data_IF_554223781148
#
_entry.id   IF_554223781148
#
_cell.length_a   1.000
_cell.length_b   1.000
_cell.length_c   1.000
_cell.angle_alpha   90.00
_cell.angle_beta   90.00
_cell.angle_gamma   90.00
#
_symmetry.space_group_name_H-M   'P 1'
#
loop_
_entity.id
_entity.type
_entity.pdbx_description
1 polymer ?
#
# COMPACT_ATOMS: atom_id res chain seq x y z
N UNK A 1 -8.90 -2.68 4.00
CA UNK A 1 -9.60 -1.64 3.75
C UNK A 1 -11.18 -0.92 4.22
N UNK A 2 -12.12 -1.97 4.32
CA UNK A 2 -13.16 -1.88 4.78
C UNK A 2 -13.21 -2.05 6.23
N UNK A 3 -11.94 -3.24 6.84
CA UNK A 3 -11.87 -3.11 8.16
C UNK A 3 -11.33 -1.99 9.29
N UNK A 4 -10.32 -1.23 8.09
CA UNK A 4 -9.82 0.49 8.65
C UNK A 4 -10.78 0.78 8.44
N UNK A 5 -11.75 1.17 8.03
CA UNK A 5 -12.61 2.33 7.75
C UNK A 5 -13.77 2.27 8.93
N UNK A 6 -14.44 1.03 9.32
CA UNK A 6 -14.46 0.58 10.17
C UNK A 6 -14.52 0.34 12.07
N UNK A 7 -13.22 0.20 11.72
CA UNK A 7 -12.98 0.01 13.07
C UNK A 7 -12.79 1.20 14.09
N UNK A 8 -13.33 0.71 15.54
CA UNK A 8 -13.70 1.57 16.55
C UNK A 8 -12.59 1.96 17.21
N UNK A 9 -11.43 0.91 17.36
CA UNK A 9 -10.59 1.47 18.43
C UNK A 9 -9.28 1.99 17.19
N UNK A 10 -8.07 2.57 17.67
CA UNK A 10 -7.35 3.63 16.82
C UNK A 10 -6.35 2.38 16.73
N UNK A 11 -5.48 1.92 17.63
CA UNK A 11 -4.51 0.46 17.44
C UNK A 11 -5.18 -0.42 16.08
N UNK A 12 -6.62 -0.49 16.31
CA UNK A 12 -7.17 -2.00 15.09
C UNK A 12 -7.02 -1.13 13.70
N UNK A 13 -7.56 -0.11 13.90
CA UNK A 13 -7.45 1.35 12.73
C UNK A 13 -6.37 1.46 12.05
N UNK A 14 -5.00 1.64 12.50
CA UNK A 14 -3.44 1.57 12.25
C UNK A 14 -3.20 0.74 11.63
N UNK A 15 -3.51 -0.47 11.81
CA UNK A 15 -3.15 -1.72 11.49
C UNK A 15 -3.76 -2.42 10.53
N UNK A 16 -5.20 -2.13 10.19
CA UNK A 16 -6.15 -1.95 8.66
C UNK A 16 -5.45 -1.72 7.59
N UNK A 17 -5.12 -0.51 8.12
CA UNK A 17 -4.35 1.21 6.74
C UNK A 17 -3.47 0.30 6.74
N UNK A 18 -2.50 0.24 7.47
CA UNK A 18 -0.91 -0.23 7.35
C UNK A 18 -1.01 -1.74 6.09
N UNK A 19 -1.72 -2.60 7.16
CA UNK A 19 -1.97 -3.92 5.97
C UNK A 19 -2.74 -3.90 4.95
N UNK A 20 -4.08 -2.88 4.63
CA UNK A 20 -4.56 -2.56 3.52
C UNK A 20 -3.29 -1.72 2.21
N UNK A 21 -2.47 -0.72 2.86
CA UNK A 21 -1.95 -0.09 2.07
C UNK A 21 -0.44 -1.00 1.59
N UNK A 22 -0.26 -2.29 2.40
CA UNK A 22 1.27 -3.08 2.33
C UNK A 22 0.41 -3.83 0.80
N UNK A 23 -0.74 -4.19 0.83
CA UNK A 23 -1.33 -5.07 -0.02
C UNK A 23 -1.33 -4.23 -1.18
N UNK A 24 -1.46 -3.08 -0.97
CA UNK A 24 -1.78 -1.92 -2.52
C UNK A 24 -0.31 -2.23 -2.98
N UNK A 25 0.43 -1.46 -2.38
CA UNK A 25 2.14 -1.91 -2.49
C UNK A 25 2.61 -3.38 -3.45
N UNK A 26 2.28 -4.30 -2.66
CA UNK A 26 2.20 -5.80 -3.49
C UNK A 26 1.70 -5.62 -4.48
N UNK A 27 0.10 -5.41 -4.85
CA UNK A 27 -0.24 -5.29 -5.92
C UNK A 27 -0.18 -4.20 -7.28
N UNK A 28 0.33 -2.99 -7.15
CA UNK A 28 1.35 -2.26 -7.93
C UNK A 28 2.31 -2.76 -8.25
N UNK A 29 3.34 -3.10 -7.11
CA UNK A 29 4.39 -4.22 -7.70
C UNK A 29 4.29 -5.41 -8.67
N UNK A 30 3.12 -5.75 -8.68
CA UNK A 30 2.96 -7.42 -9.19
C UNK A 30 2.55 -6.61 -10.58
N UNK A 31 1.80 -5.74 -10.59
CA UNK A 31 1.49 -5.31 -12.06
C UNK A 31 2.15 -4.27 -12.98
N UNK A 32 3.35 -4.15 -12.16
CA UNK A 32 4.76 -3.37 -12.94
C UNK A 32 5.16 -3.08 -14.37
N UNK A 33 4.91 -2.70 -15.22
CA UNK A 33 5.46 -2.64 -16.74
C UNK A 33 7.15 -3.37 -16.42
N UNK A 34 7.74 -2.93 -15.27
CA UNK A 34 9.30 -3.80 -15.39
C UNK A 34 9.17 -5.07 -14.54
N UNK A 35 10.16 -5.84 -14.77
CA UNK A 35 10.40 -6.85 -13.82
C UNK A 35 11.55 -7.04 -12.43
N UNK A 36 11.17 -7.26 -11.55
CA UNK A 36 12.17 -7.54 -10.28
C UNK A 36 12.56 -5.87 -9.63
N UNK A 37 13.49 -5.78 -8.95
CA UNK A 37 13.61 -4.39 -7.90
C UNK A 37 12.93 -3.54 -8.12
N UNK A 38 12.94 -3.35 -9.15
CA UNK A 38 12.85 -2.12 -10.09
C UNK A 38 11.31 -1.42 -9.92
N UNK A 39 10.34 -2.68 -10.50
CA UNK A 39 8.71 -2.71 -9.81
C UNK A 39 8.57 -2.38 -8.73
N UNK A 40 9.19 -2.56 -7.63
CA UNK A 40 9.01 -2.35 -6.20
C UNK A 40 9.51 -1.23 -5.32
N UNK A 41 10.31 -0.53 -6.04
CA UNK A 41 11.08 0.79 -5.40
C UNK A 41 10.08 1.50 -5.33
N UNK A 42 9.34 2.09 -5.44
CA UNK A 42 8.20 2.96 -5.57
C UNK A 42 7.10 2.36 -4.86
N UNK A 43 6.34 1.60 -4.87
CA UNK A 43 5.79 1.18 -4.09
C UNK A 43 5.96 0.64 -2.72
N UNK A 44 6.96 0.33 -2.35
CA UNK A 44 7.79 -0.15 -1.45
C UNK A 44 8.16 1.46 -0.40
N UNK A 45 8.87 2.18 -1.55
CA UNK A 45 8.89 3.82 -0.61
C UNK A 45 7.73 4.12 -0.55
N UNK A 46 7.02 4.16 -0.93
CA UNK A 46 5.53 4.81 -0.88
C UNK A 46 5.12 4.13 0.77
N UNK A 47 4.72 3.01 0.76
CA UNK A 47 4.53 2.38 1.59
C UNK A 47 5.52 2.55 2.81
N UNK A 48 6.50 1.94 2.82
CA UNK A 48 7.45 2.54 4.13
C UNK A 48 7.58 4.01 4.47
N UNK A 49 8.04 5.02 3.73
CA UNK A 49 8.10 5.91 4.19
C UNK A 49 6.89 6.93 4.64
N UNK A 50 5.77 7.16 3.71
CA UNK A 50 4.55 7.55 3.93
C UNK A 50 3.43 6.81 5.20
N UNK A 51 3.56 5.34 4.99
CA UNK A 51 2.97 4.67 6.28
C UNK A 51 3.73 5.07 7.43
N UNK A 52 5.13 4.85 7.63
CA UNK A 52 5.52 5.46 8.52
C UNK A 52 5.44 6.67 9.23
N UNK A 53 5.42 8.32 8.41
CA UNK A 53 5.30 9.61 8.51
C UNK A 53 3.73 9.58 8.61
N UNK A 54 2.97 9.14 8.20
CA UNK A 54 1.56 8.97 8.94
C UNK A 54 1.44 8.62 10.01
N UNK A 55 1.67 7.36 10.64
CA UNK A 55 1.73 6.87 11.94
C UNK A 55 2.43 7.91 12.83
N UNK A 56 3.55 8.12 12.72
CA UNK A 56 4.60 9.27 13.55
C UNK A 56 3.96 10.79 13.48
N UNK A 57 3.17 11.21 12.23
CA UNK A 57 3.06 12.23 11.94
C UNK A 57 1.54 12.40 12.69
N UNK A 58 0.66 11.26 13.19
CA UNK A 58 -0.63 11.21 14.08
C UNK A 58 -0.08 11.48 15.55
N UNK A 59 0.71 10.98 16.45
CA UNK A 59 1.15 11.31 17.23
C UNK A 59 1.72 13.01 17.11
N UNK A 60 2.13 13.66 16.17
CA UNK A 60 2.68 14.80 16.00
C UNK A 60 1.17 15.02 16.49
N UNK A 61 0.24 15.25 15.19
CA UNK A 61 -0.38 15.73 15.13
C UNK A 61 -1.61 16.30 16.72
N UNK A 62 -1.69 15.00 17.61
CA UNK A 62 -2.34 14.73 18.92
C UNK A 62 -1.59 15.83 19.73
N UNK A 63 -0.08 15.69 19.63
CA UNK A 63 0.73 16.74 20.81
C UNK A 63 0.85 17.85 20.39
N UNK A 64 0.81 18.22 19.43
CA UNK A 64 1.39 19.64 18.93
C UNK A 64 0.35 20.33 17.87
N UNK A 65 -1.04 19.91 17.60
CA UNK A 65 -1.22 20.31 16.34
C UNK A 65 -1.40 20.46 15.52
N UNK A 66 0.00 20.15 14.64
CA UNK A 66 0.79 20.04 13.65
C UNK A 66 0.64 18.82 12.44
N UNK A 67 -0.42 19.21 11.94
CA UNK A 67 -0.91 18.23 11.27
C UNK A 67 -0.39 18.05 9.16
N UNK A 68 0.62 18.33 9.06
CA UNK A 68 1.58 18.41 7.92
C UNK A 68 2.15 16.68 8.08
N UNK A 69 2.85 16.64 8.59
CA UNK A 69 3.56 15.25 8.74
C UNK A 69 2.61 14.04 8.17
N UNK A 70 1.00 14.13 8.60
CA UNK A 70 -0.09 13.18 8.55
C UNK A 70 -0.40 13.21 7.35
N UNK A 71 -0.71 14.36 6.91
CA UNK A 71 -1.09 14.73 5.64
C UNK A 71 -0.06 14.12 4.58
N UNK A 72 1.03 14.52 4.77
CA UNK A 72 2.32 13.94 3.39
C UNK A 72 2.19 12.71 3.62
N UNK A 73 2.33 11.88 5.04
CA UNK A 73 2.43 10.30 4.71
C UNK A 73 0.97 9.78 3.58
N UNK A 74 -0.34 10.07 4.31
CA UNK A 74 -1.89 10.46 4.00
C UNK A 74 -1.56 10.18 2.36
N UNK A 75 -0.97 11.48 2.10
CA UNK A 75 -1.38 12.04 0.10
C UNK A 75 -0.28 10.85 -0.52
N UNK A 76 0.96 10.37 0.43
CA UNK A 76 1.47 9.47 -0.17
C UNK A 76 1.71 7.94 -0.69
N UNK A 77 0.70 7.66 0.56
CA UNK A 77 -0.31 6.53 0.20
C UNK A 77 -1.72 6.65 -0.63
N UNK A 78 -2.23 7.25 -0.61
CA UNK A 78 -3.24 7.90 -1.58
C UNK A 78 -2.50 7.88 -3.00
N UNK A 79 -1.00 8.49 -3.21
CA UNK A 79 -0.54 7.98 -4.86
C UNK A 79 -0.32 9.66 -4.97
N UNK A 80 -0.55 10.61 -4.96
CA UNK A 80 -1.13 11.92 -4.89
C UNK A 80 0.44 12.31 -5.78
N UNK A 81 0.08 13.26 -6.73
CA UNK A 81 1.27 13.65 -7.59
C UNK A 81 2.24 14.74 -6.36
N UNK A 82 3.65 14.45 -6.85
CA UNK A 82 5.19 14.93 -5.91
C UNK A 82 5.17 13.70 -4.41
N UNK A 83 4.74 12.98 -4.78
CA UNK A 83 4.84 11.56 -4.05
C UNK A 83 5.88 9.97 -4.76
N UNK A 84 6.63 9.57 -4.00
CA UNK A 84 6.70 8.31 -4.45
C UNK A 84 5.61 7.20 -4.88
N UNK A 85 4.48 7.21 -4.63
CA UNK A 85 3.38 6.53 -4.28
C UNK A 85 2.25 7.09 -6.28
N UNK A 86 2.66 8.47 -6.44
CA UNK A 86 2.17 8.29 -7.93
C UNK A 86 3.13 7.90 -9.00
N UNK A 87 4.48 8.08 -8.89
CA UNK A 87 5.18 6.91 -9.38
C UNK A 87 5.35 5.05 -9.68
N UNK A 88 4.20 5.19 -8.60
CA UNK A 88 3.45 3.86 -8.84
C UNK A 88 2.65 3.97 -9.18
N UNK A 89 1.66 5.07 -9.89
CA UNK A 89 0.47 4.86 -9.81
C UNK A 89 0.62 3.90 -11.81
N UNK A 90 1.41 4.54 -12.28
CA UNK A 90 1.31 3.71 -14.07
C UNK A 90 1.28 2.08 -13.94
N UNK A 91 1.35 1.54 -13.03
CA UNK A 91 1.17 -0.25 -12.69
C UNK A 91 -0.25 -0.36 -12.51
N UNK A 92 -0.77 0.64 -11.76
CA UNK A 92 -2.54 0.40 -11.63
C UNK A 92 -3.02 0.76 -13.05
N UNK A 93 -3.06 2.11 -13.51
CA UNK A 93 -3.44 2.36 -15.06
C UNK A 93 -3.71 1.25 -15.95
N UNK A 94 -3.22 -0.10 -15.55
CA UNK A 94 -3.36 -1.30 -16.44
C UNK A 94 -4.25 -2.18 -16.31
N UNK A 95 -4.94 -1.47 -14.86
CA UNK A 95 -6.45 -2.07 -15.16
C UNK A 95 -7.12 -1.46 -15.66
N UNK A 96 -6.91 -0.14 -15.92
CA UNK A 96 -7.56 0.59 -17.05
C UNK A 96 -8.06 0.05 -18.35
N UNK A 97 -8.47 -0.96 -18.24
CA UNK A 97 -8.82 -2.06 -19.87
C UNK A 97 -9.92 -2.30 -20.39
N UNK A 98 -10.56 -2.43 -21.69
CA UNK A 98 -12.08 -2.69 -21.94
C UNK A 98 -12.23 -4.12 -21.58
N UNK A 99 -11.53 -4.97 -21.38
CA UNK A 99 -11.56 -6.34 -21.22
C UNK A 99 -12.26 -6.56 -19.90
N UNK A 100 -13.46 -7.03 -19.63
CA UNK A 100 -14.62 -7.09 -18.27
C UNK A 100 -14.04 -7.46 -17.12
N UNK A 101 -13.01 -8.47 -17.38
CA UNK A 101 -12.16 -9.04 -16.10
C UNK A 101 -11.11 -8.21 -15.30
N UNK A 102 -10.14 -7.15 -16.05
CA UNK A 102 -9.25 -6.07 -16.02
C UNK A 102 -11.04 -4.95 -15.10
N UNK A 103 -11.77 -4.67 -16.17
CA UNK A 103 -12.72 -3.56 -15.77
C UNK A 103 -13.17 -3.90 -14.20
N UNK A 104 -13.51 -5.27 -14.23
CA UNK A 104 -14.06 -5.65 -12.62
C UNK A 104 -12.96 -5.47 -11.50
N UNK A 105 -11.65 -5.93 -11.74
CA UNK A 105 -10.60 -5.64 -10.94
C UNK A 105 -10.61 -3.88 -10.62
N UNK A 106 -10.71 -3.13 -12.09
CA UNK A 106 -10.44 -1.93 -11.57
C UNK A 106 -11.45 -1.07 -10.49
N UNK A 107 -12.83 -1.92 -10.68
CA UNK A 107 -13.67 -1.56 -10.01
C UNK A 107 -13.98 -1.97 -8.39
N UNK A 108 -13.31 -3.19 -8.32
CA UNK A 108 -12.82 -3.76 -7.13
C UNK A 108 -11.39 -2.54 -6.19
N UNK A 109 -10.37 -2.65 -7.18
CA UNK A 109 -9.63 -1.51 -6.68
C UNK A 109 -10.22 -0.40 -6.29
N UNK A 110 -10.98 0.29 -6.97
CA UNK A 110 -11.22 1.98 -6.77
C UNK A 110 -12.09 1.70 -5.40
N UNK A 111 -12.57 0.82 -5.25
CA UNK A 111 -13.83 0.69 -4.03
C UNK A 111 -12.62 0.71 -2.87
N UNK A 112 -11.82 -0.95 -3.05
CA UNK A 112 -10.73 -0.86 -2.02
C UNK A 112 -9.85 0.86 -1.80
N UNK A 113 -9.36 1.24 -2.78
CA UNK A 113 -8.62 2.55 -2.36
C UNK A 113 -9.31 3.62 -2.10
N UNK A 114 -10.71 3.51 -2.83
CA UNK A 114 -11.24 4.79 -1.76
C UNK A 114 -11.92 4.79 -0.25
N UNK A 115 -12.12 3.36 -0.02
CA UNK A 115 -11.99 2.91 1.75
C UNK A 115 -10.72 3.43 2.40
N UNK A 116 -9.76 3.18 1.67
CA UNK A 116 -8.42 3.19 2.06
C UNK A 116 -8.29 4.89 2.31
N UNK A 117 -8.39 5.39 1.27
CA UNK A 117 -8.24 7.20 1.40
C UNK A 117 -9.24 7.31 2.69
N UNK A 118 -10.61 7.01 2.64
CA UNK A 118 -11.50 7.52 3.72
C UNK A 118 -11.21 7.29 5.00
N UNK A 119 -10.14 6.07 5.16
CA UNK A 119 -9.64 5.57 6.04
C UNK A 119 -8.73 6.30 7.13
N UNK A 120 -7.55 6.87 5.94
CA UNK A 120 -6.47 7.87 6.16
C UNK A 120 -7.13 9.16 6.65
N UNK A 121 -8.43 9.48 5.85
CA UNK A 121 -8.78 10.69 6.27
C UNK A 121 -9.81 10.90 7.04
N UNK A 122 -10.43 9.94 7.45
CA UNK A 122 -10.64 9.87 9.53
C UNK A 122 -10.18 10.00 10.41
N UNK A 123 -8.61 9.64 10.09
CA UNK A 123 -7.55 10.33 11.48
C UNK A 123 -7.76 12.05 11.39
N UNK A 124 -8.17 12.81 10.80
CA UNK A 124 -8.37 14.11 10.70
C UNK A 124 -9.99 14.37 11.12
N UNK A 125 -10.42 13.41 11.40
CA UNK A 125 -12.35 14.12 11.76
C UNK A 125 -12.37 13.48 13.45
N UNK A 126 -11.60 12.49 14.23
CA UNK A 126 -11.38 11.95 15.58
C UNK A 126 -10.63 13.12 16.70
N UNK A 127 -11.52 14.20 16.04
CA UNK A 127 -10.67 14.91 17.24
C UNK A 127 -11.22 15.68 18.55
N UNK A 128 -11.08 14.35 18.90
CA UNK A 128 -11.56 14.63 20.66
C UNK A 128 -9.64 14.66 20.61
N UNK A 129 -9.01 15.64 20.85
CA UNK A 129 -7.68 16.07 21.46
C UNK A 129 -7.71 15.65 22.63
N UNK A 130 -7.29 14.66 23.14
CA UNK A 130 -6.96 13.93 23.87
C UNK A 130 -6.07 15.33 25.23
N UNK A 131 -6.50 15.88 25.86
CA UNK A 131 -5.81 17.39 26.66
C UNK A 131 -5.33 16.43 28.14
N UNK A 132 -5.46 15.04 28.10
CA UNK A 132 -5.13 14.83 29.42
C UNK A 132 -3.56 13.58 28.78
N UNK A 133 -3.34 13.37 27.49
CA UNK A 133 -1.49 13.23 26.80
C UNK A 133 -0.76 14.44 26.97
N UNK A 134 -0.49 14.86 28.01
CA UNK A 134 0.24 15.99 28.38
C UNK A 134 1.95 15.26 27.81
N UNK A 135 2.08 15.01 26.47
CA UNK A 135 3.69 14.68 26.18
C UNK A 135 4.15 15.55 26.66
N UNK A 136 5.71 15.07 27.21
CA UNK A 136 6.63 15.30 27.56
C UNK A 136 7.25 15.90 26.53
N UNK A 137 8.05 17.11 26.60
CA UNK A 137 9.03 17.98 25.40
C UNK A 137 10.08 17.44 24.89
N UNK A 138 10.58 16.45 25.67
CA UNK A 138 11.69 15.53 25.04
C UNK A 138 10.96 14.17 24.18
N UNK A 139 9.82 13.69 24.40
CA UNK A 139 9.34 13.06 23.60
C UNK A 139 8.58 13.29 21.94
N UNK A 140 7.95 14.94 22.40
CA UNK A 140 7.70 15.57 21.87
C UNK A 140 8.61 16.19 20.01
N UNK A 141 9.87 16.33 21.00
CA UNK A 141 11.07 16.73 20.03
C UNK A 141 11.69 15.33 19.13
N UNK A 142 11.75 14.52 19.76
CA UNK A 142 12.27 13.34 19.25
C UNK A 142 11.14 12.57 17.92
N UNK A 143 9.99 13.01 18.11
CA UNK A 143 8.68 12.84 17.30
C UNK A 143 8.65 13.39 15.80
N UNK A 144 9.18 15.05 16.15
CA UNK A 144 9.19 16.01 15.24
C UNK A 144 10.55 15.72 14.32
N UNK A 145 11.66 15.27 15.24
CA UNK A 145 12.78 14.60 14.30
C UNK A 145 12.37 13.39 13.33
N UNK A 146 11.67 12.82 14.01
CA UNK A 146 11.36 11.84 13.22
C UNK A 146 10.54 11.62 12.34
N UNK A 147 9.62 12.91 12.02
CA UNK A 147 9.00 13.19 11.19
C UNK A 147 9.63 13.56 10.12
N UNK A 148 10.89 14.68 10.51
CA UNK A 148 11.60 15.44 9.31
C UNK A 148 12.50 14.32 8.51
N UNK A 149 12.87 13.32 9.97
CA UNK A 149 13.55 12.17 9.09
C UNK A 149 12.99 11.27 8.28
N UNK A 150 12.02 10.92 8.03
CA UNK A 150 11.27 10.34 7.26
C UNK A 150 10.56 11.02 6.01
N UNK A 151 10.20 12.44 6.30
CA UNK A 151 9.70 13.16 5.62
C UNK A 151 10.97 13.88 4.17
N UNK A 152 11.93 13.71 4.64
CA UNK A 152 13.26 14.48 3.82
C UNK A 152 13.40 13.19 3.12
N UNK A 153 13.64 12.33 3.18
CA UNK A 153 14.07 11.00 2.10
C UNK A 153 12.57 10.85 1.38
N UNK A 154 11.41 10.80 1.76
CA UNK A 154 10.17 10.93 1.17
C UNK A 154 9.89 12.53 0.33
N UNK A 155 10.14 13.51 0.59
CA UNK A 155 10.15 14.36 -0.35
C UNK A 155 11.05 14.54 -1.54
N UNK A 156 12.40 14.15 -0.94
CA UNK A 156 13.35 13.71 -2.07
C UNK A 156 13.35 12.71 -3.05
N UNK A 157 12.80 11.47 -2.67
CA UNK A 157 11.99 10.66 -3.45
C UNK A 157 10.77 11.05 -4.73
N UNK A 158 9.89 12.01 -3.93
CA UNK A 158 8.94 12.62 -4.77
C UNK A 158 9.25 13.71 -5.66
N UNK A 159 10.20 14.27 -5.39
CA UNK A 159 10.54 15.22 -6.17
C UNK A 159 12.03 15.41 -7.23
N UNK A 160 13.00 14.27 -6.84
CA UNK A 160 13.73 14.03 -7.61
C UNK A 160 13.92 12.97 -8.00
N UNK A 161 12.70 12.12 -8.55
CA UNK A 161 13.05 10.18 -8.50
C UNK A 161 13.79 9.83 -9.30
N UNK A 162 14.45 11.03 -10.68
CA UNK A 162 15.35 10.55 -11.68
C UNK A 162 17.06 9.99 -10.68
N UNK A 163 17.40 10.79 -9.36
CA UNK A 163 18.62 10.69 -8.48
C UNK A 163 18.03 9.65 -7.68
N UNK A 164 17.12 9.46 -7.35
CA UNK A 164 17.14 8.08 -6.54
C UNK A 164 16.94 6.88 -7.07
N UNK A 165 16.37 6.55 -8.62
CA UNK A 165 16.50 5.56 -9.73
C UNK A 165 18.14 5.23 -9.82
N UNK A 166 19.08 6.37 -10.23
CA UNK A 166 20.67 6.84 -10.45
C UNK A 166 20.73 6.05 -9.54
N UNK A 167 20.80 6.93 -8.33
CA UNK A 167 21.26 6.52 -6.64
C UNK A 167 20.98 4.57 -6.15
N UNK A 168 20.15 4.06 -6.81
CA UNK A 168 19.63 2.95 -6.80
C UNK A 168 20.20 1.71 -8.01
N UNK A 169 21.32 2.16 -8.93
CA UNK A 169 21.30 1.53 -10.17
C UNK A 169 20.07 1.32 -10.98
N UNK A 170 19.05 2.16 -11.06
CA UNK A 170 17.73 1.66 -11.14
C UNK A 170 17.46 2.58 -12.56
N UNK A 171 17.64 3.27 -13.33
CA UNK A 171 17.35 4.10 -14.29
C UNK A 171 16.25 3.98 -15.16
N UNK A 172 15.78 2.52 -14.95
CA UNK A 172 14.36 2.29 -15.48
C UNK A 172 13.44 2.14 -14.56
N UNK A 173 13.46 2.33 -13.47
CA UNK A 173 12.59 2.30 -12.77
C UNK A 173 11.31 3.77 -12.81
N UNK A 174 11.23 4.38 -13.29
CA UNK A 174 10.41 5.22 -13.52
C UNK A 174 9.74 4.71 -15.53
N UNK A 175 8.73 4.80 -15.10
CA UNK A 175 7.91 4.62 -16.25
C UNK A 175 7.76 5.30 -17.23
N UNK A 176 7.81 4.73 -18.78
CA UNK A 176 7.98 5.77 -19.90
C UNK A 176 6.36 6.47 -19.85
N UNK A 177 5.39 6.01 -19.22
CA UNK A 177 3.67 6.38 -19.32
C UNK A 177 3.73 8.29 -18.40
N UNK A 178 4.59 7.83 -17.48
CA UNK A 178 5.02 9.73 -17.00
C UNK A 178 5.87 10.35 -17.68
N UNK A 179 5.37 11.91 -17.71
CA UNK A 179 5.68 13.56 -18.39
C UNK A 179 7.29 13.46 -17.90
N UNK A 180 7.87 14.78 -18.07
CA UNK A 180 8.89 15.15 -17.91
C UNK A 180 8.33 16.78 -16.65
N UNK A 181 8.58 16.71 -15.56
CA UNK A 181 8.69 15.84 -14.34
C UNK A 181 7.88 14.62 -14.48
N UNK A 182 8.54 13.35 -14.33
CA UNK A 182 7.70 12.10 -14.15
C UNK A 182 6.73 12.33 -12.70
N UNK A 183 7.04 13.34 -11.75
CA UNK A 183 6.39 13.32 -10.28
C UNK A 183 5.10 14.51 -10.53
N UNK A 184 4.83 14.49 -11.79
CA UNK A 184 4.03 15.72 -11.86
C UNK A 184 2.88 15.23 -12.94
N UNK A 185 3.62 15.56 -14.15
CA UNK A 185 2.60 14.78 -15.29
C UNK A 185 2.75 13.33 -15.41
N UNK A 186 1.91 12.97 -15.70
CA UNK A 186 1.47 11.55 -16.56
C UNK A 186 0.66 11.73 -18.03
N UNK A 187 1.96 11.06 -18.95
CA UNK A 187 1.52 11.11 -20.32
C UNK A 187 0.41 10.57 -20.87
N UNK A 188 -0.02 9.60 -20.02
CA UNK A 188 -1.37 8.19 -20.38
C UNK A 188 -2.62 9.11 -19.35
N UNK A 189 -3.84 9.28 -19.92
CA UNK A 189 -4.70 9.77 -19.15
C UNK A 189 -5.57 8.43 -18.00
N UNK A 190 -5.28 7.61 -18.37
CA UNK A 190 -5.58 6.15 -17.51
C UNK A 190 -4.60 6.59 -16.05
N UNK A 191 -4.03 7.09 -16.51
CA UNK A 191 -2.79 7.18 -14.59
C UNK A 191 -3.90 8.09 -13.86
N UNK A 192 -4.52 9.38 -14.58
CA UNK A 192 -5.29 10.36 -14.13
C UNK A 192 -6.35 9.87 -13.95
N UNK A 193 -7.48 8.69 -14.39
CA UNK A 193 -8.59 8.06 -13.93
C UNK A 193 -8.42 7.22 -12.77
N UNK A 194 -7.36 6.33 -12.79
CA UNK A 194 -6.87 5.37 -11.98
C UNK A 194 -6.75 6.00 -10.23
N UNK A 195 -6.16 7.35 -10.31
CA UNK A 195 -5.97 8.25 -9.47
C UNK A 195 -6.79 8.95 -8.61
N UNK A 196 -7.46 9.53 -9.70
CA UNK A 196 -8.88 10.45 -9.39
C UNK A 196 -10.04 10.20 -8.93
N UNK A 197 -10.18 8.59 -9.48
CA UNK A 197 -11.56 8.20 -8.94
C UNK A 197 -11.60 7.74 -7.89
N UNK A 198 -10.62 7.11 -7.31
CA UNK A 198 -10.80 6.51 -5.58
C UNK A 198 -10.39 7.61 -4.89
N UNK A 199 -9.59 8.70 -4.84
CA UNK A 199 -10.01 10.32 -4.27
C UNK A 199 -10.94 10.43 -4.32
N UNK A 200 -11.68 10.95 -5.48
CA UNK A 200 -13.03 11.45 -5.29
C UNK A 200 -14.40 10.66 -5.15
N UNK A 201 -13.93 9.17 -4.67
CA UNK A 201 -15.10 8.40 -3.92
C UNK A 201 -14.17 8.41 -2.88
N UNK A 202 -13.10 7.79 -2.00
CA UNK A 202 -12.65 8.24 -0.72
C UNK A 202 -13.01 9.62 -0.12
N UNK A 203 -12.98 10.63 -0.39
CA UNK A 203 -13.28 12.09 0.18
C UNK A 203 -14.60 11.66 0.40
N UNK A 204 -15.67 12.05 -0.93
CA UNK A 204 -16.80 11.73 -1.04
C UNK A 204 -17.38 10.97 0.31
N UNK A 205 -16.75 9.55 0.87
CA UNK A 205 -17.46 9.01 1.58
C UNK A 205 -16.98 9.41 3.15
N UNK A 206 -15.99 10.01 3.16
CA UNK A 206 -15.84 10.69 4.48
C UNK A 206 -16.93 11.71 4.41
N UNK A 207 -17.03 12.76 3.71
CA UNK A 207 -18.33 13.65 4.02
C UNK A 207 -19.55 13.62 4.14
N UNK A 208 -20.29 11.54 3.32
CA UNK A 208 -21.36 11.67 3.55
C UNK A 208 -21.41 10.88 4.47
N UNK A 209 -20.31 10.42 5.64
CA UNK A 209 -19.90 9.47 6.75
C UNK A 209 -21.00 10.10 7.88
N UNK A 210 -21.21 10.57 8.02
CA UNK A 210 -22.39 11.41 9.51
C UNK A 210 -23.78 10.80 9.06
N UNK A 211 -24.05 10.92 7.72
CA UNK A 211 -25.48 10.55 6.96
C UNK A 211 -25.39 9.19 7.09
N UNK A 212 -24.51 8.32 6.09
CA UNK A 212 -23.87 6.94 6.38
C UNK A 212 -24.29 6.44 7.83
N UNK A 213 -23.47 6.53 8.79
CA UNK A 213 -23.87 6.45 10.18
C UNK A 213 -25.19 6.48 10.32
N UNK A 214 -26.17 7.20 10.36
CA UNK A 214 -27.62 7.82 11.04
C UNK A 214 -28.25 6.29 9.98
N UNK A 215 -28.27 6.07 8.62
CA UNK A 215 -28.63 4.78 8.15
C UNK A 215 -28.19 3.53 8.46
N UNK A 216 -27.06 3.53 8.95
CA UNK A 216 -26.15 2.30 9.21
C UNK A 216 -26.74 1.75 10.47
N UNK A 217 -26.95 2.21 11.48
CA UNK A 217 -27.58 2.52 12.67
C UNK A 217 -26.43 1.70 13.82
N UNK A 218 -26.90 0.74 14.01
CA UNK A 218 -26.36 -1.02 14.67
C UNK A 218 -25.68 -1.85 13.89
N UNK A 219 -25.95 -1.99 12.58
CA UNK A 219 -25.34 -3.15 11.57
C UNK A 219 -23.94 -2.60 11.67
N UNK A 220 -23.69 -2.12 11.70
CA UNK A 220 -22.03 -1.64 11.41
C UNK A 220 -21.22 -2.82 12.87
N UNK A 221 -21.79 -3.23 13.56
CA UNK A 221 -21.39 -4.68 14.66
C UNK A 221 -21.03 -5.44 14.44
N UNK A 222 -22.29 -6.16 13.25
CA UNK A 222 -22.50 -7.41 12.27
C UNK A 222 -20.88 -7.38 11.49
N UNK A 223 -20.68 -6.41 10.73
CA UNK A 223 -20.06 -5.96 10.24
C UNK A 223 -18.46 -6.00 10.53
N UNK A 224 -18.26 -5.63 11.77
CA UNK A 224 -16.79 -5.41 12.58
C UNK A 224 -16.54 -6.57 12.92
N UNK A 225 -18.03 -7.67 12.84
CA UNK A 225 -17.25 -9.07 13.96
C UNK A 225 -17.07 -9.81 12.56
N UNK A 226 -17.68 -9.73 11.20
CA UNK A 226 -17.46 -10.33 9.66
C UNK A 226 -16.09 -10.03 9.65
N UNK A 227 -15.71 -9.63 9.13
CA UNK A 227 -14.62 -7.67 8.67
C UNK A 227 -12.95 -8.12 9.67
N UNK A 228 -13.39 -8.50 11.08
CA UNK A 228 -12.15 -8.84 11.72
C UNK A 228 -11.03 -9.98 11.39
N UNK A 229 -11.28 -10.26 9.75
CA UNK A 229 -10.69 -11.34 9.34
C UNK A 229 -9.59 -11.86 10.35
N UNK A 230 -10.21 -12.42 11.09
CA UNK A 230 -9.22 -13.72 12.24
C UNK A 230 -9.13 -14.96 11.38
N UNK A 231 -10.77 -14.69 10.46
CA UNK A 231 -10.32 -15.92 9.37
C UNK A 231 -9.80 -15.87 8.20
N UNK A 232 -9.17 -14.81 8.23
CA UNK A 232 -8.31 -14.51 6.58
C UNK A 232 -7.14 -14.52 7.09
N UNK A 233 -6.70 -14.31 8.46
CA UNK A 233 -4.85 -14.28 8.98
C UNK A 233 -5.43 -15.94 9.24
N UNK A 234 -6.12 -16.72 9.79
CA UNK A 234 -5.77 -18.27 9.85
C UNK A 234 -5.84 -18.87 8.62
N UNK A 235 -6.59 -18.10 7.50
CA UNK A 235 -6.42 -18.72 6.16
C UNK A 235 -5.00 -18.87 5.70
N UNK A 236 -4.39 -17.57 5.66
CA UNK A 236 -2.53 -16.85 5.42
C UNK A 236 -1.70 -18.02 6.13
N UNK A 237 -2.40 -17.30 7.20
CA UNK A 237 -1.55 -18.57 8.06
C UNK A 237 -1.17 -20.28 7.82
N UNK A 238 -2.84 -20.81 7.59
CA UNK A 238 -2.66 -22.44 7.06
C UNK A 238 -2.54 -22.31 5.51
N UNK A 239 -2.40 -21.30 5.06
CA UNK A 239 -1.56 -21.52 4.03
C UNK A 239 -0.16 -21.58 3.46
N UNK A 240 0.08 -20.26 4.55
CA UNK A 240 1.74 -20.58 4.73
C UNK A 240 2.31 -21.58 5.35
N UNK A 241 1.56 -22.34 6.30
CA UNK A 241 1.42 -23.88 6.92
C UNK A 241 1.51 -24.77 5.93
N UNK A 242 0.98 -24.92 5.24
CA UNK A 242 0.36 -25.98 3.62
C UNK A 242 1.63 -25.61 2.94
N UNK A 243 1.78 -24.36 2.58
CA UNK A 243 3.28 -23.91 1.82
C UNK A 243 4.47 -24.54 2.47
N UNK A 244 4.81 -24.22 3.74
CA UNK A 244 6.05 -24.30 4.02
C UNK A 244 5.63 -26.54 4.46
N UNK A 245 4.52 -27.13 4.56
CA UNK A 245 4.95 -28.61 4.55
C UNK A 245 4.93 -29.18 3.19
N UNK A 246 4.59 -28.74 1.73
CA UNK A 246 4.59 -29.14 0.55
C UNK A 246 6.01 -28.84 0.31
N UNK A 247 6.19 -27.70 0.72
CA UNK A 247 8.05 -27.28 0.23
C UNK A 247 8.94 -28.18 1.27
N UNK A 248 8.56 -28.41 2.40
CA UNK A 248 9.33 -29.40 3.14
C UNK A 248 9.29 -31.07 2.91
N UNK A 249 8.12 -31.70 2.35
CA UNK A 249 7.73 -32.48 1.06
C UNK A 249 8.54 -32.23 -0.16
N UNK A 250 8.53 -31.73 -0.87
CA UNK A 250 9.42 -31.42 -2.15
C UNK A 250 11.31 -31.20 -1.89
N UNK A 251 11.56 -30.81 -0.74
CA UNK A 251 12.84 -30.90 -0.10
C UNK A 251 12.93 -32.10 0.25
N UNK A 252 12.31 -32.57 1.08
CA UNK A 252 12.77 -34.30 1.28
C UNK A 252 12.37 -35.41 0.40
N UNK A 253 11.72 -35.16 -0.45
CA UNK A 253 11.60 -35.94 -1.88
C UNK A 253 12.56 -35.55 -3.04
N UNK A 254 13.45 -34.68 -2.42
CA UNK A 254 15.14 -34.25 -3.29
C UNK A 254 15.94 -34.44 -2.17
N UNK A 255 16.00 -34.82 -1.15
CA UNK A 255 16.86 -35.06 -0.12
C UNK A 255 17.30 -36.48 -0.11
N UNK A 256 16.08 -37.09 -0.15
CA UNK A 256 15.82 -38.87 0.10
C UNK A 256 16.21 -39.64 -1.06
N UNK A 257 16.38 -39.22 -2.02
CA UNK A 257 16.38 -39.65 -3.47
C UNK A 257 17.62 -39.57 -4.36
N UNK A 258 18.58 -39.01 -4.13
CA UNK A 258 19.95 -38.89 -4.95
C UNK A 258 19.77 -39.66 -5.96
N UNK A 259 19.19 -40.70 -6.30
CA UNK A 259 18.96 -41.00 -8.05
C UNK A 259 17.74 -40.39 -8.90
N UNK A 260 16.60 -40.16 -8.33
CA UNK A 260 15.67 -39.42 -9.08
C UNK A 260 15.70 -38.33 -10.03
N UNK A 261 16.60 -37.25 -8.65
CA UNK A 261 17.02 -35.97 -9.38
C UNK A 261 18.04 -35.53 -10.66
N UNK A 262 18.62 -37.01 -10.44
CA UNK A 262 19.67 -37.00 -11.61
C UNK A 262 19.02 -37.83 -12.73
N UNK A 263 17.91 -38.14 -12.75
CA UNK A 263 17.09 -38.57 -13.80
C UNK A 263 16.38 -37.33 -14.73
N UNK A 264 15.96 -36.28 -13.46
CA UNK A 264 15.02 -35.40 -14.03
C UNK A 264 16.45 -34.84 -14.80
N UNK A 265 17.25 -34.55 -14.26
CA UNK A 265 18.47 -33.94 -14.93
C UNK A 265 18.46 -33.71 -16.08
N UNK A 266 19.02 -35.14 -16.29
CA UNK A 266 19.48 -36.13 -17.45
C UNK A 266 18.32 -36.18 -18.55
N UNK A 267 16.98 -36.01 -17.89
CA UNK A 267 15.67 -36.49 -18.88
C UNK A 267 16.12 -34.60 -19.43
N UNK A 268 16.16 -33.89 -18.92
CA UNK A 268 16.09 -32.06 -19.28
C UNK A 268 17.14 -32.05 -20.22
N UNK A 269 18.32 -32.33 -19.76
CA UNK A 269 19.57 -32.28 -21.34
C UNK A 269 19.37 -33.34 -22.20
N UNK A 270 18.61 -34.37 -22.45
CA UNK A 270 18.30 -35.03 -23.04
C UNK A 270 17.27 -34.60 -24.13
N UNK A 271 16.08 -33.58 -23.24
CA UNK A 271 15.12 -32.84 -24.08
C UNK A 271 15.86 -31.48 -24.60
N UNK A 272 16.35 -30.86 -24.25
CA UNK A 272 17.33 -30.07 -24.66
C UNK A 272 18.22 -30.46 -25.66
N UNK A 273 18.94 -31.29 -26.18
CA UNK A 273 20.13 -31.71 -26.93
C UNK A 273 19.51 -32.42 -28.06
N UNK A 274 17.78 -32.60 -28.14
CA UNK A 274 17.11 -33.23 -28.94
C UNK A 274 16.38 -32.04 -29.68
N UNK A 275 16.58 -30.82 -29.59
CA UNK A 275 15.16 -29.77 -29.83
C UNK A 275 16.60 -28.61 -30.59
#
# INVERSE_FOLDING_TARGET
ATAAWSAKTPTDHHSFVLVTSAGLAALTGSLALGAGPTAMIWPTTAFALGGALWLVGEQVWQGSGWAIPVSVGALTLAGVPLTPGFLAQPSLAILWNPNTAFQLLFWLYVIAQALQIAALLRSWEDVERDESVLMDAGSMSRLMVASLALGLPLAVAGFLPRTIAALASMPNAIAATLGDPPSIVAGDPAIWITLLIPLFFGFSLVWLRPKIWQIIGNGAEQVHRFIRLEWLFHFGWWLLRQGTELWGNVVRILEGAGYMGWIVVFGLLVYLLAR
#
